data_IF_807026258806
#
_entry.id   IF_807026258806
#
_cell.length_a   1.000
_cell.length_b   1.000
_cell.length_c   1.000
_cell.angle_alpha   90.00
_cell.angle_beta   90.00
_cell.angle_gamma   90.00
#
_symmetry.space_group_name_H-M   'P 1'
#
loop_
_entity.id
_entity.type
_entity.pdbx_description
1 polymer ?
#
# COMPACT_ATOMS: atom_id res chain seq x y z
N UNK A 1 6.04 34.36 -1.81
CA UNK A 1 5.29 33.42 -2.88
C UNK A 1 6.29 33.06 -3.82
N UNK A 2 6.66 31.98 -3.50
CA UNK A 2 7.90 30.97 -4.30
C UNK A 2 7.22 29.96 -4.96
N UNK A 3 7.17 30.50 -5.82
CA UNK A 3 6.92 29.14 -7.08
C UNK A 3 8.00 28.58 -7.80
N UNK A 4 8.42 27.54 -6.69
CA UNK A 4 9.56 26.32 -6.75
C UNK A 4 9.39 25.21 -8.09
N UNK A 5 10.16 25.54 -9.01
CA UNK A 5 9.93 24.86 -10.24
C UNK A 5 10.28 23.29 -9.92
N UNK A 6 9.26 22.24 -9.68
CA UNK A 6 9.48 20.84 -9.51
C UNK A 6 10.30 20.17 -10.47
N UNK A 7 11.91 19.26 -9.30
CA UNK A 7 12.73 18.82 -10.22
C UNK A 7 12.25 17.50 -10.83
N UNK A 8 13.36 17.03 -11.97
CA UNK A 8 12.82 15.94 -11.84
C UNK A 8 12.81 14.70 -11.48
N UNK A 9 13.22 14.71 -10.42
CA UNK A 9 12.95 14.07 -9.02
C UNK A 9 11.94 13.77 -8.60
N UNK A 10 10.98 15.12 -8.66
CA UNK A 10 9.90 15.20 -7.82
C UNK A 10 8.54 14.71 -8.92
N UNK A 11 8.68 15.04 -10.08
CA UNK A 11 7.99 14.57 -10.99
C UNK A 11 7.97 12.82 -11.02
N UNK A 12 9.14 12.06 -10.91
CA UNK A 12 9.36 10.71 -10.78
C UNK A 12 8.38 10.16 -9.74
N UNK A 13 8.69 10.64 -8.50
CA UNK A 13 7.80 10.55 -7.20
C UNK A 13 6.39 10.44 -7.05
N UNK A 14 5.98 11.36 -8.05
CA UNK A 14 4.45 11.76 -8.40
C UNK A 14 4.53 10.81 -8.96
N UNK A 15 5.03 10.15 -10.36
CA UNK A 15 4.19 9.08 -10.99
C UNK A 15 4.17 8.02 -10.17
N UNK A 16 5.21 7.74 -9.76
CA UNK A 16 5.18 6.44 -8.94
C UNK A 16 4.13 6.31 -7.41
N UNK A 17 3.17 7.28 -7.05
CA UNK A 17 2.90 7.59 -5.95
C UNK A 17 1.04 7.36 -6.99
N UNK A 18 1.30 7.82 -8.05
CA UNK A 18 -0.19 7.42 -8.81
C UNK A 18 -0.25 6.16 -9.10
N UNK A 19 1.21 5.06 -9.72
CA UNK A 19 0.88 4.03 -9.73
C UNK A 19 0.81 3.25 -8.77
N UNK A 20 1.14 3.65 -7.53
CA UNK A 20 0.68 2.73 -6.13
C UNK A 20 -0.50 2.90 -5.79
N UNK A 21 -1.12 3.99 -6.34
CA UNK A 21 -2.56 4.42 -5.94
C UNK A 21 -3.81 3.73 -6.86
N UNK A 22 -3.48 3.80 -8.04
CA UNK A 22 -3.77 2.91 -8.97
C UNK A 22 -3.55 1.68 -9.39
N UNK A 23 -2.87 0.68 -8.31
CA UNK A 23 -2.68 -0.45 -8.55
C UNK A 23 -3.36 -1.23 -6.92
N UNK A 24 -3.37 -0.20 -6.23
CA UNK A 24 -3.65 -0.77 -4.77
C UNK A 24 -5.65 -0.40 -4.90
N UNK A 25 -6.27 0.29 -5.72
CA UNK A 25 -7.65 -0.34 -6.09
C UNK A 25 -7.49 -1.17 -7.29
N UNK A 26 -6.74 -1.67 -8.02
CA UNK A 26 -6.90 -2.79 -8.80
C UNK A 26 -7.01 -4.08 -7.89
N UNK A 27 -6.06 -3.80 -6.90
CA UNK A 27 -6.00 -4.59 -5.71
C UNK A 27 -7.19 -5.02 -4.93
N UNK A 28 -7.55 -3.90 -4.53
CA UNK A 28 -8.99 -3.91 -3.68
C UNK A 28 -9.97 -4.62 -4.84
N UNK A 29 -10.06 -4.23 -5.92
CA UNK A 29 -10.91 -4.66 -6.58
C UNK A 29 -11.06 -5.92 -7.20
N UNK A 30 -9.50 -6.68 -7.24
CA UNK A 30 -9.72 -8.23 -7.37
C UNK A 30 -10.08 -9.01 -5.93
N UNK A 31 -9.62 -8.82 -4.77
CA UNK A 31 -9.63 -8.59 -3.57
C UNK A 31 -11.17 -9.09 -3.33
N UNK A 32 -12.03 -8.21 -3.95
CA UNK A 32 -13.57 -8.28 -3.50
C UNK A 32 -14.18 -9.22 -4.33
N UNK A 33 -13.68 -8.94 -5.67
CA UNK A 33 -14.14 -10.18 -6.75
C UNK A 33 -13.72 -11.60 -6.06
N UNK A 34 -12.59 -11.82 -6.34
CA UNK A 34 -11.99 -12.98 -5.28
C UNK A 34 -12.75 -13.40 -3.60
N UNK A 35 -13.23 -13.15 -2.81
CA UNK A 35 -14.07 -12.86 -1.87
C UNK A 35 -15.44 -13.12 -2.30
N UNK A 36 -16.19 -12.36 -3.07
CA UNK A 36 -17.81 -12.44 -3.16
C UNK A 36 -17.66 -13.94 -3.97
N UNK A 37 -16.61 -14.36 -5.36
CA UNK A 37 -16.82 -14.90 -5.99
C UNK A 37 -16.89 -16.53 -5.44
N UNK A 38 -16.39 -16.43 -4.11
CA UNK A 38 -15.82 -18.01 -3.40
C UNK A 38 -14.75 -18.46 -4.09
N UNK A 39 -13.61 -17.58 -4.58
CA UNK A 39 -12.35 -18.02 -5.10
C UNK A 39 -12.23 -18.49 -6.31
N UNK A 40 -13.18 -17.71 -7.43
CA UNK A 40 -12.83 -17.95 -8.43
C UNK A 40 -11.79 -17.45 -9.27
N UNK A 41 -11.26 -16.47 -8.65
CA UNK A 41 -10.04 -15.59 -8.88
C UNK A 41 -8.80 -15.91 -8.52
N UNK A 42 -8.60 -16.89 -8.37
CA UNK A 42 -7.57 -17.29 -7.72
C UNK A 42 -5.85 -17.55 -8.42
N UNK A 43 -5.69 -17.27 -9.63
CA UNK A 43 -4.78 -17.05 -10.11
C UNK A 43 -4.50 -15.36 -10.48
N UNK A 44 -5.89 -14.08 -10.43
CA UNK A 44 -5.63 -13.08 -10.47
C UNK A 44 -5.31 -12.72 -8.90
N UNK A 45 -5.92 -13.32 -7.99
CA UNK A 45 -5.64 -13.31 -6.53
C UNK A 45 -3.80 -13.22 -6.13
N UNK A 46 -3.56 -14.40 -6.70
CA UNK A 46 -2.30 -14.79 -6.73
C UNK A 46 -1.20 -13.70 -7.25
N UNK A 47 -1.20 -13.60 -7.86
CA UNK A 47 -0.63 -12.19 -9.09
C UNK A 47 -0.58 -11.37 -8.41
N UNK A 48 -1.47 -10.56 -7.99
CA UNK A 48 -1.70 -8.90 -7.40
C UNK A 48 -1.10 -9.40 -5.87
N UNK A 49 -1.70 -10.18 -5.13
CA UNK A 49 -0.23 -10.24 -4.39
C UNK A 49 0.72 -10.23 -3.62
N UNK A 50 1.40 -11.26 -4.95
CA UNK A 50 2.81 -10.48 -4.99
C UNK A 50 3.56 -8.86 -6.02
N UNK A 51 2.31 -8.83 -7.12
CA UNK A 51 3.08 -7.47 -8.16
C UNK A 51 2.58 -5.98 -7.17
N UNK A 52 1.67 -6.40 -6.08
CA UNK A 52 1.43 -4.76 -5.51
C UNK A 52 2.09 -4.48 -4.36
N UNK A 53 2.52 -5.36 -3.55
CA UNK A 53 3.46 -4.75 -2.72
C UNK A 53 5.25 -5.02 -3.27
N UNK A 54 5.42 -5.12 -4.24
CA UNK A 54 6.38 -4.89 -5.17
C UNK A 54 6.58 -3.64 -5.58
N UNK A 55 5.38 -3.28 -6.01
CA UNK A 55 5.51 -1.60 -6.37
C UNK A 55 5.56 -1.11 -5.11
N UNK A 56 4.72 -1.14 -4.42
CA UNK A 56 4.33 -0.52 -3.27
C UNK A 56 5.80 -0.49 -2.76
N UNK A 57 6.76 -1.18 -2.35
CA UNK A 57 8.25 -1.56 -2.12
C UNK A 57 8.84 -0.46 -2.39
N UNK A 58 8.85 -0.64 -4.34
CA UNK A 58 10.01 0.39 -4.83
C UNK A 58 9.30 2.01 -4.96
N UNK A 59 8.17 2.78 -4.62
CA UNK A 59 7.68 3.48 -4.41
C UNK A 59 8.28 3.92 -2.98
N UNK A 60 7.93 3.57 -1.87
CA UNK A 60 8.49 3.32 -0.52
C UNK A 60 9.83 3.56 -0.47
N UNK A 61 10.57 2.79 -0.93
CA UNK A 61 12.18 2.53 -0.92
C UNK A 61 12.38 4.29 -1.61
N UNK A 62 11.97 4.52 -2.99
CA UNK A 62 12.46 5.69 -3.35
C UNK A 62 11.99 6.97 -2.86
N UNK A 63 10.92 6.74 -1.70
CA UNK A 63 10.48 8.07 -0.84
C UNK A 63 11.44 8.29 -0.18
N UNK A 64 11.59 6.99 0.36
CA UNK A 64 12.73 6.81 1.30
C UNK A 64 14.30 7.38 1.20
N UNK A 65 14.62 6.58 0.24
CA UNK A 65 15.89 7.23 -0.18
C UNK A 65 15.98 9.07 -0.93
N UNK A 66 14.90 9.27 -1.76
CA UNK A 66 14.79 10.71 -1.80
C UNK A 66 15.00 11.55 -0.58
N UNK A 67 14.06 11.12 0.39
CA UNK A 67 14.64 11.67 1.72
C UNK A 67 15.42 12.15 2.16
N UNK A 68 16.17 10.88 2.52
CA UNK A 68 17.95 10.80 3.20
C UNK A 68 18.62 11.65 2.30
N UNK A 69 18.44 11.82 0.88
CA UNK A 69 19.61 12.10 -0.01
C UNK A 69 19.17 13.74 0.20
N UNK A 70 18.09 14.05 -0.09
CA UNK A 70 17.74 15.78 -0.54
C UNK A 70 16.85 16.57 0.45
N UNK A 71 16.19 15.56 1.32
CA UNK A 71 15.38 16.27 2.70
C UNK A 71 14.38 17.16 1.96
N UNK A 72 14.00 17.32 0.72
CA UNK A 72 13.37 17.89 -0.26
C UNK A 72 11.74 16.92 -0.15
N UNK A 73 11.57 16.57 0.35
CA UNK A 73 10.39 15.85 -0.01
C UNK A 73 9.81 15.19 1.76
N UNK A 74 8.87 16.16 1.92
CA UNK A 74 8.20 15.70 3.67
C UNK A 74 6.82 15.46 2.90
N UNK A 75 6.96 14.53 2.50
CA UNK A 75 5.03 13.81 2.28
C UNK A 75 4.22 14.32 3.92
N UNK A 76 3.98 15.04 4.36
CA UNK A 76 3.08 15.01 5.82
C UNK A 76 2.05 14.24 5.32
N UNK A 77 1.65 13.37 6.07
CA UNK A 77 0.03 12.61 6.99
C UNK A 77 0.14 12.00 5.53
N UNK A 78 -0.03 11.50 4.52
CA UNK A 78 -0.60 10.24 3.71
C UNK A 78 -0.53 9.14 4.21
N UNK A 79 0.87 8.81 5.15
CA UNK A 79 1.18 7.07 4.93
C UNK A 79 0.06 6.80 6.19
N UNK A 80 -0.22 7.19 7.12
CA UNK A 80 -0.97 6.60 8.19
C UNK A 80 -2.75 6.91 7.54
N UNK A 81 -2.99 7.15 6.84
CA UNK A 81 -4.53 7.18 6.70
C UNK A 81 -4.60 6.33 5.23
N UNK A 82 -3.27 6.02 4.79
CA UNK A 82 -3.34 5.04 3.36
C UNK A 82 -3.59 3.53 4.66
N UNK A 83 -3.03 3.13 5.47
CA UNK A 83 -2.89 2.16 6.40
C UNK A 83 -4.03 2.00 6.70
N UNK A 84 -4.39 3.19 7.75
CA UNK A 84 -5.84 2.80 8.39
C UNK A 84 -7.10 2.57 7.08
N UNK A 85 -6.69 3.00 6.05
CA UNK A 85 -7.73 2.57 5.04
C UNK A 85 -7.66 1.09 4.65
N UNK A 86 -6.71 0.44 4.35
CA UNK A 86 -6.15 -1.13 4.32
C UNK A 86 -7.11 -1.87 5.32
N UNK A 87 -6.29 -1.65 6.63
CA UNK A 87 -6.99 -2.03 8.08
C UNK A 87 -8.30 -2.19 7.75
N UNK A 88 -9.23 -0.71 7.52
CA UNK A 88 -10.84 -1.00 7.82
C UNK A 88 -11.08 -1.90 6.51
N UNK A 89 -10.32 -1.81 5.78
CA UNK A 89 -11.25 -3.12 4.54
C UNK A 89 -10.42 -4.26 4.86
N UNK A 90 -9.32 -4.49 5.42
CA UNK A 90 -9.33 -6.01 6.08
C UNK A 90 -10.27 -6.29 7.15
N UNK A 91 -10.32 -5.54 7.97
CA UNK A 91 -11.25 -5.89 9.37
C UNK A 91 -12.81 -6.16 8.56
N UNK A 92 -13.04 -5.31 7.58
CA UNK A 92 -14.60 -5.86 7.07
C UNK A 92 -14.46 -6.82 6.40
N UNK A 93 -13.65 -7.37 5.62
CA UNK A 93 -13.20 -8.60 5.16
C UNK A 93 -13.43 -9.80 6.10
N UNK A 94 -12.80 -9.76 7.39
CA UNK A 94 -12.91 -10.79 8.45
C UNK A 94 -14.22 -10.58 9.30
N UNK A 95 -14.65 -9.76 9.25
CA UNK A 95 -16.20 -9.14 10.05
C UNK A 95 -17.04 -9.75 9.17
N UNK A 96 -17.07 -9.80 7.56
CA UNK A 96 -18.07 -10.54 6.72
C UNK A 96 -17.77 -12.36 6.75
N UNK A 97 -16.78 -12.80 7.01
CA UNK A 97 -16.25 -13.89 6.93
C UNK A 97 -17.13 -14.73 8.20
N UNK A 98 -16.80 -14.18 9.46
CA UNK A 98 -17.35 -14.34 10.34
C UNK A 98 -18.89 -14.51 10.37
N UNK A 99 -19.37 -13.50 9.93
CA UNK A 99 -21.17 -13.26 9.97
C UNK A 99 -21.68 -14.07 8.87
N UNK A 100 -21.02 -14.72 8.02
CA UNK A 100 -20.86 -15.83 6.96
C UNK A 100 -21.30 -17.05 6.99
N UNK A 101 -20.88 -17.08 7.99
CA UNK A 101 -20.79 -18.74 8.94
C UNK A 101 -19.21 -19.37 7.57
N UNK A 102 -18.25 -18.73 7.67
CA UNK A 102 -17.08 -19.14 6.56
C UNK A 102 -17.67 -19.74 5.22
N UNK A 103 -18.98 -18.54 4.71
CA UNK A 103 -19.23 -19.10 3.42
C UNK A 103 -18.42 -18.04 2.71
N UNK A 104 -17.95 -17.17 3.14
CA UNK A 104 -16.53 -16.08 2.29
C UNK A 104 -15.81 -16.41 3.22
N UNK A 105 -14.68 -16.56 2.81
CA UNK A 105 -13.20 -16.09 3.42
C UNK A 105 -12.23 -15.78 2.85
N UNK A 106 -11.50 -15.05 3.84
CA UNK A 106 -9.99 -14.20 3.65
C UNK A 106 -9.11 -15.03 2.76
N UNK A 107 -8.47 -14.76 1.93
CA UNK A 107 -7.23 -15.87 1.19
C UNK A 107 -6.23 -15.04 1.47
N UNK A 108 -5.55 -16.46 1.49
CA UNK A 108 -4.15 -16.19 1.99
C UNK A 108 -3.20 -15.19 1.63
N UNK A 109 -3.33 -14.57 0.11
CA UNK A 109 -2.78 -13.55 -0.62
C UNK A 109 -3.12 -12.43 -0.14
N UNK A 110 -4.80 -12.50 0.37
CA UNK A 110 -4.92 -10.79 0.98
C UNK A 110 -4.75 -10.58 2.16
N UNK A 111 -4.61 -11.82 3.17
CA UNK A 111 -3.93 -11.55 4.37
C UNK A 111 -2.15 -11.46 4.30
N UNK A 112 -1.61 -12.18 3.38
CA UNK A 112 0.11 -11.48 3.03
C UNK A 112 0.26 -10.54 2.74
N UNK A 113 -0.61 -9.97 1.83
CA UNK A 113 -0.66 -8.61 1.14
C UNK A 113 -0.78 -7.85 2.44
N UNK A 114 -1.84 -7.86 2.96
CA UNK A 114 -2.56 -6.70 4.07
C UNK A 114 -1.14 -6.34 5.16
N UNK A 115 -0.74 -7.65 5.41
CA UNK A 115 1.16 -8.02 6.47
C UNK A 115 2.19 -7.26 5.33
N UNK A 116 2.19 -7.35 4.08
CA UNK A 116 3.52 -6.71 3.44
C UNK A 116 2.88 -4.91 3.93
N UNK A 117 1.68 -4.47 3.35
CA UNK A 117 1.40 -3.31 3.52
C UNK A 117 1.74 -2.13 5.25
N UNK A 118 1.24 -3.67 5.94
CA UNK A 118 1.81 -3.09 7.81
C UNK A 118 3.27 -2.69 7.98
N UNK A 119 4.07 -4.30 7.01
CA UNK A 119 5.62 -3.99 7.71
C UNK A 119 6.21 -2.77 6.66
N UNK A 120 5.95 -2.60 5.56
CA UNK A 120 6.45 -1.69 4.95
C UNK A 120 6.15 -0.15 5.12
N UNK A 121 4.79 0.09 5.87
CA UNK A 121 4.83 0.78 7.01
C UNK A 121 5.81 1.25 7.95
N UNK A 122 5.86 0.51 9.21
CA UNK A 122 6.42 -0.30 10.05
C UNK A 122 8.28 0.49 9.91
N UNK A 123 8.84 -0.40 8.65
CA UNK A 123 9.80 -0.15 8.06
C UNK A 123 9.93 1.45 8.07
N UNK A 124 8.80 2.35 7.42
CA UNK A 124 9.22 3.82 6.91
C UNK A 124 9.03 4.51 8.24
N UNK A 125 8.09 4.40 9.05
CA UNK A 125 8.04 5.23 10.39
C UNK A 125 9.24 5.14 11.06
N UNK A 126 9.52 4.01 11.41
CA UNK A 126 11.38 3.65 11.62
C UNK A 126 12.40 4.50 11.17
N UNK A 127 12.33 4.29 9.61
CA UNK A 127 12.92 5.64 8.98
C UNK A 127 13.09 6.95 9.32
N UNK A 128 11.62 7.47 9.21
CA UNK A 128 11.39 8.22 9.55
C UNK A 128 12.01 9.27 10.95
N UNK A 129 11.48 8.38 11.86
CA UNK A 129 11.87 8.35 13.29
C UNK A 129 13.76 8.87 13.40
N UNK A 130 14.20 7.59 12.39
CA UNK A 130 16.06 8.02 12.54
C UNK A 130 16.16 8.91 12.17
N UNK A 131 15.98 9.39 10.40
CA UNK A 131 16.03 10.55 10.01
C UNK A 131 15.65 11.79 11.27
N UNK A 132 14.74 12.35 11.48
CA UNK A 132 14.52 13.14 12.87
C UNK A 132 15.44 13.04 13.93
N UNK A 133 16.19 12.64 14.16
CA UNK A 133 16.93 12.15 15.18
C UNK A 133 18.37 12.94 14.62
N UNK A 134 18.60 12.68 13.57
CA UNK A 134 20.00 13.11 12.96
C UNK A 134 19.42 14.82 12.26
#
# INVERSE_FOLDING_TARGET
MFHRKSTGADQGLLFWKRMVNGWSLVAFMIFVLHFFSRGYFKIADSLISVLYPAILTIYTGQKEFSRWRSNHFSSRFFGEWFVLFWTLVFMLFVIVSVLSRGTYQVSLEMTTTYLAVVTIYAVTLKSKQLHSRR
#
